data_IF_508813174714
#
_entry.id   IF_508813174714
#
_cell.length_a   1.000
_cell.length_b   1.000
_cell.length_c   1.000
_cell.angle_alpha   90.00
_cell.angle_beta   90.00
_cell.angle_gamma   90.00
#
_symmetry.space_group_name_H-M   'P 1'
#
loop_
_entity.id
_entity.type
_entity.pdbx_description
1 polymer ?
#
# COMPACT_ATOMS: atom_id res chain seq x y z
N UNK A 1 -21.74 2.49 -28.07
CA UNK A 1 -20.94 2.16 -27.43
C UNK A 1 -19.33 2.28 -27.21
N UNK A 2 -18.30 3.02 -27.28
CA UNK A 2 -16.93 2.78 -26.82
C UNK A 2 -16.75 3.06 -25.96
N UNK A 3 -16.67 1.36 -24.84
CA UNK A 3 -16.22 0.96 -23.63
C UNK A 3 -14.64 1.91 -23.89
N UNK A 4 -14.23 2.66 -23.00
CA UNK A 4 -12.93 2.96 -22.85
C UNK A 4 -12.16 2.20 -21.93
N UNK A 5 -10.99 1.51 -22.76
CA UNK A 5 -10.39 0.81 -22.19
C UNK A 5 -9.39 1.38 -21.02
N UNK A 6 -9.70 1.04 -19.64
CA UNK A 6 -8.76 0.98 -18.64
C UNK A 6 -7.22 0.48 -18.90
N UNK A 7 -6.48 1.35 -18.58
CA UNK A 7 -4.52 1.53 -18.86
C UNK A 7 -3.94 0.77 -17.68
N UNK A 8 -3.17 0.00 -18.24
CA UNK A 8 -2.14 -0.45 -16.93
C UNK A 8 -1.36 -0.59 -17.49
N UNK A 9 -0.39 -0.18 -16.65
CA UNK A 9 1.30 -0.16 -16.36
C UNK A 9 1.75 -1.57 -15.68
N UNK A 10 2.35 -2.39 -16.60
CA UNK A 10 3.02 -3.62 -15.44
C UNK A 10 4.65 -3.34 -15.50
N UNK A 11 4.84 -3.60 -13.94
CA UNK A 11 6.57 -3.58 -13.86
C UNK A 11 6.59 -5.09 -13.14
N UNK A 12 7.26 -5.93 -13.90
CA UNK A 12 7.63 -7.27 -13.59
C UNK A 12 9.40 -7.83 -14.83
N UNK A 13 9.95 -8.42 -14.16
CA UNK A 13 11.05 -9.02 -14.76
C UNK A 13 10.77 -9.63 -15.64
N UNK A 14 9.90 -10.68 -15.20
CA UNK A 14 9.46 -11.90 -15.82
C UNK A 14 8.52 -11.67 -17.15
N UNK A 15 9.25 -12.17 -18.55
CA UNK A 15 8.46 -11.78 -19.78
C UNK A 15 7.53 -12.83 -19.81
N UNK A 16 7.43 -14.16 -19.24
CA UNK A 16 6.36 -14.96 -19.64
C UNK A 16 5.00 -14.38 -18.96
N UNK A 17 5.59 -13.48 -17.27
CA UNK A 17 4.25 -13.07 -16.70
C UNK A 17 3.43 -12.42 -17.10
N UNK A 18 4.70 -11.20 -17.97
CA UNK A 18 4.35 -10.23 -18.63
C UNK A 18 3.01 -10.58 -19.69
N UNK A 19 3.54 -11.51 -20.72
CA UNK A 19 2.22 -11.94 -21.81
C UNK A 19 1.26 -13.18 -21.15
N UNK A 20 1.42 -13.48 -20.27
CA UNK A 20 0.31 -13.88 -19.64
C UNK A 20 -0.89 -13.26 -18.91
N UNK A 21 -0.46 -12.05 -18.13
CA UNK A 21 -1.11 -11.15 -17.77
C UNK A 21 -1.68 -10.16 -18.79
N UNK A 22 -1.02 -9.88 -19.76
CA UNK A 22 -1.49 -9.44 -21.41
C UNK A 22 -2.91 -9.88 -21.86
N UNK A 23 -2.58 -10.95 -22.08
CA UNK A 23 -3.08 -12.07 -22.81
C UNK A 23 -4.59 -12.38 -22.17
N UNK A 24 -4.73 -12.63 -20.53
CA UNK A 24 -5.66 -12.53 -19.93
C UNK A 24 -6.64 -11.13 -20.05
N UNK A 25 -5.88 -10.08 -20.00
CA UNK A 25 -6.73 -8.47 -19.94
C UNK A 25 -6.94 -8.57 -21.71
N UNK A 26 -6.64 -9.09 -22.61
CA UNK A 26 -6.96 -8.52 -23.78
C UNK A 26 -8.10 -9.76 -24.40
N UNK A 27 -8.03 -10.68 -23.72
CA UNK A 27 -9.43 -11.50 -24.02
C UNK A 27 -10.38 -11.08 -23.58
N UNK A 28 -10.18 -10.87 -22.13
CA UNK A 28 -11.80 -10.38 -21.21
C UNK A 28 -11.93 -9.03 -21.67
N UNK A 29 -11.56 -8.02 -21.86
CA UNK A 29 -11.62 -7.04 -22.69
C UNK A 29 -11.79 -6.29 -21.05
N UNK A 30 -12.19 -4.66 -21.53
CA UNK A 30 -12.29 -3.49 -20.74
C UNK A 30 -10.89 -2.58 -19.82
N UNK A 31 -9.52 -3.98 -20.28
CA UNK A 31 -8.49 -2.87 -20.06
C UNK A 31 -7.69 -3.49 -21.07
N UNK A 32 -6.17 -2.23 -21.08
CA UNK A 32 -5.24 -2.46 -21.81
C UNK A 32 -3.86 -2.03 -21.37
N UNK A 33 -2.85 -3.10 -21.68
CA UNK A 33 -1.77 -2.77 -21.42
C UNK A 33 -1.02 -2.08 -22.19
N UNK A 34 -0.78 -0.53 -21.84
CA UNK A 34 0.38 0.30 -22.30
C UNK A 34 1.82 -0.19 -22.11
N UNK A 35 2.45 -0.61 -21.13
CA UNK A 35 4.07 -0.27 -21.11
C UNK A 35 4.02 -1.41 -19.68
N UNK A 36 4.65 -1.63 -20.40
CA UNK A 36 5.61 -2.69 -19.29
C UNK A 36 6.95 -2.64 -19.42
N UNK A 37 7.17 -2.71 -18.00
CA UNK A 37 8.87 -2.10 -17.68
C UNK A 37 8.89 -3.36 -16.69
N UNK A 38 10.59 -3.80 -16.57
CA UNK A 38 11.49 -5.01 -15.64
C UNK A 38 11.73 -4.43 -14.52
N UNK A 39 11.48 -3.27 -14.11
CA UNK A 39 12.29 -2.42 -13.09
C UNK A 39 11.91 -1.33 -12.57
N UNK A 40 12.35 -0.58 -11.38
CA UNK A 40 11.88 0.68 -11.34
C UNK A 40 13.12 1.68 -10.93
N UNK A 41 13.91 1.26 -12.04
CA UNK A 41 15.36 2.52 -12.45
C UNK A 41 14.66 3.94 -12.56
N UNK A 42 15.62 5.15 -12.34
CA UNK A 42 15.44 6.18 -12.26
C UNK A 42 14.59 6.70 -13.83
N UNK A 43 14.79 6.12 -14.74
CA UNK A 43 14.77 6.42 -16.05
C UNK A 43 13.19 5.64 -16.20
N UNK A 44 12.55 4.65 -15.79
CA UNK A 44 11.63 3.89 -15.45
C UNK A 44 10.57 4.81 -14.71
N UNK A 45 11.02 5.21 -13.37
CA UNK A 45 10.50 6.10 -12.39
C UNK A 45 9.35 7.47 -13.20
N UNK A 46 10.29 7.78 -14.21
CA UNK A 46 9.83 9.12 -15.16
C UNK A 46 8.55 8.19 -15.72
N UNK A 47 8.72 7.42 -16.71
CA UNK A 47 8.15 6.89 -17.57
C UNK A 47 6.79 6.40 -16.76
N UNK A 48 7.01 6.10 -15.37
CA UNK A 48 5.48 5.97 -14.17
C UNK A 48 4.71 6.95 -14.25
N UNK A 49 5.61 7.78 -13.84
CA UNK A 49 5.01 9.44 -13.31
C UNK A 49 4.31 10.39 -14.60
N UNK A 50 4.65 9.97 -15.53
CA UNK A 50 4.37 10.37 -17.01
C UNK A 50 3.08 9.89 -17.45
N UNK A 51 3.20 8.45 -17.44
CA UNK A 51 1.99 7.24 -17.75
C UNK A 51 0.41 7.71 -16.94
N UNK A 52 -0.19 8.27 -18.01
CA UNK A 52 -1.73 8.51 -17.82
C UNK A 52 -2.31 6.97 -17.15
N UNK A 53 -2.16 6.41 -16.47
CA UNK A 53 -2.31 4.60 -15.89
C UNK A 53 -3.48 5.19 -14.93
N UNK A 54 -4.84 4.29 -15.15
CA UNK A 54 -5.94 3.55 -13.97
C UNK A 54 -5.08 2.56 -13.08
N UNK A 55 -3.74 1.77 -13.38
CA UNK A 55 -3.90 0.28 -12.89
C UNK A 55 -2.20 0.23 -12.44
N UNK A 56 -1.26 0.36 -11.99
CA UNK A 56 -0.38 -0.26 -11.74
C UNK A 56 -0.16 -1.75 -11.36
N UNK A 57 0.01 -2.73 -12.20
CA UNK A 57 0.76 -4.16 -11.77
C UNK A 57 1.96 -4.13 -11.50
N UNK A 58 2.48 -4.70 -10.45
CA UNK A 58 4.04 -4.81 -9.95
C UNK A 58 4.02 -6.06 -9.12
N UNK A 59 5.19 -6.74 -9.58
CA UNK A 59 6.02 -8.01 -9.44
C UNK A 59 6.83 -7.55 -8.12
N UNK A 60 6.73 -7.50 -6.45
CA UNK A 60 7.77 -7.38 -5.31
C UNK A 60 8.72 -7.33 -5.40
N UNK A 61 9.17 -8.36 -6.20
CA UNK A 61 10.60 -8.89 -6.84
C UNK A 61 11.63 -7.73 -6.92
N UNK A 62 11.29 -6.75 -7.92
CA UNK A 62 12.16 -5.96 -8.53
C UNK A 62 12.82 -5.22 -7.55
N UNK A 63 12.02 -5.06 -6.16
CA UNK A 63 12.39 -4.23 -4.76
C UNK A 63 13.59 -5.49 -4.26
N UNK A 64 14.70 -4.57 -3.22
CA UNK A 64 15.50 -5.41 -2.74
C UNK A 64 14.60 -6.04 -1.29
N UNK A 65 14.91 -6.70 -0.89
CA UNK A 65 14.28 -7.28 0.15
C UNK A 65 14.03 -6.57 0.99
N UNK A 66 15.08 -5.53 1.72
CA UNK A 66 14.69 -4.85 2.62
C UNK A 66 14.00 -3.69 1.80
N UNK A 67 13.73 -3.10 0.78
CA UNK A 67 12.70 -2.17 0.20
C UNK A 67 11.88 -2.56 0.36
N UNK A 68 11.21 -4.22 0.21
CA UNK A 68 10.08 -4.54 -0.60
C UNK A 68 8.95 -3.94 0.70
N UNK A 69 8.97 -3.80 1.50
CA UNK A 69 7.75 -3.27 2.43
C UNK A 69 7.71 -1.81 2.15
N UNK A 70 8.23 -1.13 1.29
CA UNK A 70 8.05 -0.02 0.77
C UNK A 70 7.81 0.62 -0.42
N UNK A 71 7.39 -1.16 -1.30
CA UNK A 71 7.46 -0.95 -2.59
C UNK A 71 6.11 0.05 -3.23
N UNK A 72 5.41 -0.64 -2.32
CA UNK A 72 3.79 0.04 -3.28
C UNK A 72 4.40 1.44 -2.59
N UNK A 73 4.72 2.09 -1.74
CA UNK A 73 4.49 4.00 -0.97
C UNK A 73 5.46 4.57 -2.71
N UNK A 74 6.53 3.83 -2.62
CA UNK A 74 7.55 4.46 -3.59
C UNK A 74 6.72 4.51 -5.06
N UNK A 75 5.66 3.33 -5.67
CA UNK A 75 5.25 3.06 -6.39
C UNK A 75 3.69 4.97 -6.73
N UNK A 76 3.35 4.59 -4.77
CA UNK A 76 2.25 5.38 -5.18
C UNK A 76 2.75 6.98 -5.05
N UNK A 77 3.65 7.71 -4.56
CA UNK A 77 4.80 8.21 -5.15
C UNK A 77 4.77 9.21 -6.26
N UNK A 78 4.70 8.00 -7.57
CA UNK A 78 4.82 8.45 -8.66
C UNK A 78 3.66 8.66 -9.73
N UNK A 79 2.18 7.86 -8.58
CA UNK A 79 1.25 7.96 -9.84
C UNK A 79 0.15 7.86 -8.71
N UNK A 80 -1.00 7.83 -9.28
CA UNK A 80 -2.37 8.19 -8.37
C UNK A 80 -3.25 6.99 -8.82
N UNK A 81 -2.81 5.99 -9.73
CA UNK A 81 -3.44 4.61 -9.76
C UNK A 81 -3.11 3.77 -8.61
N UNK A 82 -4.02 2.92 -8.95
CA UNK A 82 -4.03 1.90 -7.86
C UNK A 82 -2.65 0.90 -8.06
N UNK A 83 -2.34 0.30 -6.80
CA UNK A 83 -1.23 -0.41 -7.12
C UNK A 83 -1.54 -1.61 -6.75
N UNK A 84 -1.31 -2.82 -7.81
CA UNK A 84 -1.48 -4.34 -7.04
C UNK A 84 -0.45 -5.02 -7.57
N UNK A 85 0.19 -5.80 -6.56
CA UNK A 85 0.64 -7.05 -6.27
C UNK A 85 0.75 -8.41 -7.32
N UNK A 86 1.05 -8.22 -7.78
CA UNK A 86 1.68 -9.63 -8.71
C UNK A 86 3.13 -10.49 -8.44
N UNK A 87 3.57 -11.17 -7.53
CA UNK A 87 4.53 -11.88 -7.01
C UNK A 87 4.43 -13.02 -7.54
N UNK A 88 5.71 -12.68 -8.19
CA UNK A 88 6.34 -14.12 -8.85
C UNK A 88 7.38 -15.14 -8.05
N UNK A 89 6.91 -14.55 -6.68
CA UNK A 89 7.92 -15.41 -5.71
C UNK A 89 7.68 -15.10 -4.47
N UNK A 90 8.20 -16.12 -2.77
CA UNK A 90 7.31 -15.78 -1.50
C UNK A 90 7.65 -14.52 -1.36
N UNK A 91 6.54 -14.23 -1.17
CA UNK A 91 6.67 -12.44 -0.18
C UNK A 91 6.39 -12.46 0.71
N UNK A 92 6.51 -11.96 2.09
CA UNK A 92 5.92 -11.78 2.99
C UNK A 92 4.37 -11.14 3.39
N UNK A 93 3.72 -11.70 4.24
CA UNK A 93 2.46 -11.04 3.65
C UNK A 93 1.95 -9.69 4.73
N UNK A 94 2.91 -8.87 5.31
CA UNK A 94 3.00 -7.70 5.42
C UNK A 94 3.42 -6.82 4.25
N UNK A 95 4.17 -7.04 3.55
CA UNK A 95 4.71 -6.59 2.40
C UNK A 95 3.41 -6.71 1.22
N UNK A 96 2.58 -8.19 1.12
CA UNK A 96 1.62 -8.12 0.28
C UNK A 96 0.57 -7.05 0.81
N UNK A 97 0.18 -6.90 1.98
CA UNK A 97 -1.43 -6.56 2.78
C UNK A 97 -1.11 -5.22 2.63
N UNK A 98 0.27 -4.29 1.99
CA UNK A 98 0.73 -3.28 1.88
C UNK A 98 -0.02 -2.50 0.46
N UNK A 99 -0.29 -3.41 -0.37
CA UNK A 99 -0.86 -3.32 -1.94
C UNK A 99 -2.53 -3.12 -1.80
N UNK A 100 -2.86 -2.45 -2.76
CA UNK A 100 -4.77 -2.32 -2.63
C UNK A 100 -5.12 -3.59 -3.60
N UNK A 101 -4.09 -4.58 -4.30
CA UNK A 101 -4.78 -5.87 -3.98
C UNK A 101 -3.75 -6.63 -4.84
N UNK A 102 -3.82 -8.05 -4.44
CA UNK A 102 -2.88 -8.73 -4.83
C UNK A 102 -3.26 -9.83 -5.76
N UNK A 103 -3.15 -10.01 -7.38
CA UNK A 103 -2.93 -10.98 -8.55
C UNK A 103 -1.90 -12.29 -8.07
N UNK A 104 -2.51 -13.42 -8.03
CA UNK A 104 -1.84 -14.69 -7.85
C UNK A 104 -1.51 -14.93 -8.67
N UNK A 105 -0.38 -16.20 -9.11
CA UNK A 105 -0.25 -16.90 -10.78
C UNK A 105 -1.71 -18.13 -10.41
N UNK A 106 -2.00 -18.68 -9.72
CA UNK A 106 -2.86 -19.34 -9.14
C UNK A 106 -4.37 -18.97 -9.74
N UNK A 107 -4.65 -17.71 -9.74
CA UNK A 107 -6.04 -17.14 -10.11
C UNK A 107 -6.28 -17.45 -11.47
N UNK A 108 -7.77 -17.85 -11.35
CA UNK A 108 -8.35 -17.67 -12.75
C UNK A 108 -8.64 -16.41 -13.91
N UNK A 109 -8.44 -16.36 -15.20
CA UNK A 109 -8.60 -15.24 -15.69
C UNK A 109 -10.07 -14.62 -15.06
N UNK A 110 -10.88 -14.98 -14.68
CA UNK A 110 -12.10 -14.44 -14.18
C UNK A 110 -12.16 -14.06 -13.10
N UNK A 111 -11.33 -14.29 -12.05
CA UNK A 111 -10.31 -13.98 -10.65
C UNK A 111 -9.63 -12.97 -10.86
N UNK A 112 -8.85 -12.25 -11.90
CA UNK A 112 -7.74 -11.87 -12.21
C UNK A 112 -8.71 -10.13 -12.78
N UNK A 113 -9.44 -10.17 -13.52
CA UNK A 113 -10.38 -9.13 -13.92
C UNK A 113 -11.29 -8.62 -12.95
N UNK A 114 -11.99 -9.97 -12.03
CA UNK A 114 -12.53 -9.35 -10.85
C UNK A 114 -11.91 -8.53 -9.65
N UNK A 115 -10.61 -8.91 -9.62
CA UNK A 115 -10.13 -8.21 -8.55
C UNK A 115 -9.17 -6.89 -8.78
N UNK A 116 -8.79 -6.77 -10.62
CA UNK A 116 -8.54 -5.45 -11.00
C UNK A 116 -9.46 -4.14 -11.09
N UNK A 117 -11.11 -4.85 -11.22
CA UNK A 117 -12.31 -4.07 -11.18
C UNK A 117 -12.41 -3.46 -9.70
N UNK A 118 -12.67 -4.63 -8.61
CA UNK A 118 -12.64 -4.03 -7.24
C UNK A 118 -11.46 -2.62 -6.91
N UNK A 119 -10.52 -2.99 -7.45
CA UNK A 119 -9.91 -2.31 -6.84
C UNK A 119 -9.80 -0.81 -7.62
N UNK A 120 -10.33 -0.49 -8.81
CA UNK A 120 -11.03 0.71 -9.48
C UNK A 120 -12.11 1.30 -8.88
N UNK A 121 -12.89 0.59 -8.12
CA UNK A 121 -14.26 0.96 -7.63
C UNK A 121 -13.84 1.51 -6.09
N UNK A 122 -12.98 0.84 -5.81
CA UNK A 122 -12.14 1.43 -4.37
C UNK A 122 -11.69 2.53 -4.56
N UNK A 123 -11.06 3.25 -5.79
CA UNK A 123 -10.34 4.24 -6.08
C UNK A 123 -10.88 5.32 -7.02
N UNK A 124 -12.43 4.70 -7.01
CA UNK A 124 -13.36 5.87 -8.19
C UNK A 124 -14.35 6.42 -7.10
N UNK A 125 -14.49 6.09 -6.38
CA UNK A 125 -15.14 6.81 -4.47
C UNK A 125 -14.51 7.64 -3.86
N UNK A 126 -13.97 9.29 -4.37
CA UNK A 126 -13.97 10.44 -4.19
C UNK A 126 -12.30 9.98 -3.85
N UNK A 127 -11.65 11.32 -3.46
CA UNK A 127 -10.55 11.53 -2.78
C UNK A 127 -10.23 10.64 -2.05
N UNK A 128 -8.89 9.81 -2.44
CA UNK A 128 -8.46 8.57 -1.78
C UNK A 128 -8.57 9.08 -0.31
N UNK A 129 -10.16 8.34 0.76
CA UNK A 129 -9.82 8.14 1.65
C UNK A 129 -8.84 6.66 1.81
N UNK A 130 -7.56 7.43 2.30
CA UNK A 130 -6.55 6.04 2.64
C UNK A 130 -7.62 5.17 3.35
N UNK A 131 -7.50 4.46 3.37
CA UNK A 131 -7.53 2.92 3.72
C UNK A 131 -6.93 3.63 4.99
N UNK A 132 -7.73 4.42 6.02
CA UNK A 132 -7.22 4.54 7.24
C UNK A 132 -7.01 3.09 7.74
N UNK A 133 -6.40 2.61 7.36
CA UNK A 133 -6.31 0.97 7.72
C UNK A 133 -6.21 1.26 9.34
N UNK A 134 -7.68 1.12 10.18
CA UNK A 134 -7.68 1.24 11.44
C UNK A 134 -6.82 1.00 12.59
N UNK A 135 -6.32 1.59 13.28
CA UNK A 135 -5.05 1.12 14.51
C UNK A 135 -4.95 0.13 14.52
N UNK A 136 -4.45 -1.08 14.36
CA UNK A 136 -4.38 -2.43 15.56
C UNK A 136 -4.76 -2.38 17.27
N UNK A 137 -5.14 -3.30 17.63
CA UNK A 137 -5.35 -2.83 19.10
C UNK A 137 -3.69 -2.53 19.71
N UNK A 138 -2.74 -3.24 18.92
CA UNK A 138 -1.18 -2.58 19.70
C UNK A 138 -0.88 -1.53 19.12
N UNK A 139 -1.17 -0.80 18.02
CA UNK A 139 -0.93 0.33 17.73
C UNK A 139 -2.28 1.58 18.64
N UNK A 140 -3.27 1.12 18.85
CA UNK A 140 -4.09 1.88 19.24
C UNK A 140 -3.24 2.01 21.05
N UNK A 141 -2.93 1.17 21.39
CA UNK A 141 -2.22 0.82 23.20
C UNK A 141 -0.80 1.76 23.08
N UNK A 142 -0.32 1.66 22.11
CA UNK A 142 0.76 2.60 21.84
C UNK A 142 0.76 3.95 21.58
N UNK A 143 -0.38 4.15 20.74
CA UNK A 143 -0.80 5.93 20.62
C UNK A 143 -1.36 6.05 21.46
N UNK A 144 -2.09 5.83 22.84
CA UNK A 144 -2.25 6.35 24.15
C UNK A 144 -1.47 6.50 24.68
N UNK A 145 -0.32 5.73 24.76
CA UNK A 145 1.22 5.79 25.73
C UNK A 145 1.86 7.40 24.93
N UNK A 146 1.92 7.39 23.85
CA UNK A 146 2.48 8.30 23.11
C UNK A 146 1.87 9.63 23.08
N UNK A 147 0.93 9.76 23.35
CA UNK A 147 -0.35 11.06 23.52
C UNK A 147 -0.39 10.97 25.49
N UNK A 148 -0.04 10.78 26.31
CA UNK A 148 0.14 10.86 27.36
C UNK A 148 1.65 11.24 27.62
N UNK A 149 2.61 11.56 26.56
CA UNK A 149 4.26 11.62 26.63
C UNK A 149 4.98 11.34 26.86
N UNK A 150 4.36 9.61 26.94
CA UNK A 150 5.71 8.47 27.65
C UNK A 150 6.66 8.53 26.70
N UNK A 151 7.89 8.32 26.80
CA UNK A 151 9.38 7.97 26.21
C UNK A 151 9.39 6.49 24.88
N UNK A 152 9.99 6.29 24.38
CA UNK A 152 10.06 4.92 23.82
C UNK A 152 10.26 4.09 24.08
N UNK A 153 11.23 4.23 25.52
CA UNK A 153 12.50 3.36 26.37
C UNK A 153 10.88 3.12 27.49
N UNK A 154 10.39 4.07 27.79
CA UNK A 154 9.45 3.79 28.88
C UNK A 154 7.87 3.11 28.36
N UNK A 155 7.41 3.00 27.14
CA UNK A 155 6.94 2.27 26.03
C UNK A 155 7.15 0.79 26.13
N UNK A 156 8.53 0.93 25.57
CA UNK A 156 9.28 -0.43 25.69
C UNK A 156 9.26 -1.44 26.43
N UNK A 157 9.35 -0.93 27.72
CA UNK A 157 9.55 -1.20 29.11
C UNK A 157 8.00 -1.59 29.91
N UNK A 158 7.17 -0.80 29.45
CA UNK A 158 5.96 -0.86 29.58
C UNK A 158 5.67 -2.17 29.02
N UNK A 159 5.71 -2.21 27.47
CA UNK A 159 4.85 -3.63 26.85
C UNK A 159 6.08 -4.75 26.85
N UNK A 160 6.97 -4.59 27.22
CA UNK A 160 8.18 -5.93 27.10
C UNK A 160 8.59 -6.05 25.46
N UNK A 161 8.74 -4.74 25.01
CA UNK A 161 9.35 -5.19 23.66
C UNK A 161 11.08 -4.21 23.28
N UNK A 162 11.10 -4.59 22.36
CA UNK A 162 12.66 -3.37 22.05
C UNK A 162 11.63 -2.34 21.50
N UNK A 163 12.93 -0.97 21.83
CA UNK A 163 12.61 0.40 21.33
C UNK A 163 12.36 0.18 19.85
N UNK A 164 12.63 -0.31 19.40
CA UNK A 164 13.45 -0.11 17.69
C UNK A 164 11.23 -0.84 17.64
N UNK A 165 11.19 -1.91 17.81
CA UNK A 165 9.61 -2.21 17.55
C UNK A 165 8.40 -0.75 18.65
N UNK A 166 9.07 -0.55 18.81
CA UNK A 166 7.89 1.20 19.77
C UNK A 166 8.08 2.07 18.23
N UNK A 167 9.26 2.46 18.10
CA UNK A 167 9.71 3.14 16.95
C UNK A 167 9.20 2.20 15.64
N UNK A 168 8.74 1.26 15.31
CA UNK A 168 8.43 0.84 14.02
C UNK A 168 6.34 1.03 14.26
N UNK A 169 6.29 0.70 15.32
CA UNK A 169 4.54 0.81 15.51
C UNK A 169 4.58 2.55 15.64
N UNK A 170 4.97 3.37 15.79
CA UNK A 170 5.09 4.71 15.70
C UNK A 170 4.94 5.37 13.90
N UNK A 171 5.96 4.56 13.47
CA UNK A 171 5.86 4.65 11.97
C UNK A 171 4.73 4.11 11.49
N UNK A 172 4.40 3.09 11.69
CA UNK A 172 2.90 2.63 10.97
C UNK A 172 1.54 3.24 11.21
N UNK A 173 1.60 4.04 13.01
CA UNK A 173 0.78 4.93 13.15
C UNK A 173 0.58 6.15 12.63
N UNK A 174 1.53 6.95 12.15
CA UNK A 174 2.12 7.70 11.48
C UNK A 174 1.71 8.10 9.95
N UNK A 175 2.20 6.73 9.59
CA UNK A 175 1.41 6.21 8.23
C UNK A 175 -0.33 5.63 8.13
N UNK A 176 -0.21 5.33 8.65
CA UNK A 176 -2.64 5.02 9.17
C UNK A 176 -2.77 6.49 9.33
N UNK A 177 -2.46 6.73 9.93
CA UNK A 177 -3.25 8.45 10.80
C UNK A 177 -2.51 9.85 9.96
N UNK A 178 -1.72 9.71 9.15
CA UNK A 178 -1.38 10.85 8.25
C UNK A 178 -1.12 11.51 9.27
N UNK A 179 -0.48 11.60 10.66
CA UNK A 179 -0.26 12.62 11.37
C UNK A 179 1.61 12.55 12.42
N UNK A 180 2.28 13.18 12.10
CA UNK A 180 3.63 13.45 12.36
C UNK A 180 3.94 13.65 13.36
N UNK A 181 3.21 14.91 13.82
CA UNK A 181 3.18 15.33 15.33
C UNK A 181 3.02 14.73 16.68
N UNK A 182 3.23 14.81 17.85
CA UNK A 182 2.57 14.21 18.66
C UNK A 182 1.32 14.88 18.90
N UNK A 183 1.25 15.68 19.30
CA UNK A 183 0.16 16.71 19.47
C UNK A 183 -0.80 16.37 18.51
N UNK A 184 -0.75 16.62 17.33
CA UNK A 184 -1.53 15.92 16.49
C UNK A 184 -2.18 14.46 16.64
N UNK A 185 -0.93 13.66 16.84
CA UNK A 185 -1.58 12.49 17.45
C UNK A 185 -2.35 12.37 19.23
N UNK A 186 -2.11 13.00 19.81
CA UNK A 186 -3.10 13.43 21.15
C UNK A 186 -4.34 14.19 20.72
N UNK A 187 -4.44 14.74 19.45
CA UNK A 187 -5.73 14.88 19.26
C UNK A 187 -6.67 14.29 18.40
N UNK A 188 -5.56 13.48 17.79
CA UNK A 188 -6.74 12.43 16.99
C UNK A 188 -6.73 10.97 18.11
N UNK A 189 -6.08 10.88 19.08
CA UNK A 189 -6.35 10.17 20.44
C UNK A 189 -8.02 10.31 21.01
N UNK A 190 -7.85 11.48 21.55
CA UNK A 190 -8.71 12.39 21.79
C UNK A 190 -10.19 12.21 21.22
N UNK A 191 -10.39 12.78 19.67
CA UNK A 191 -11.47 12.17 19.06
C UNK A 191 -11.76 10.80 18.40
N UNK A 192 -10.96 10.38 18.46
CA UNK A 192 -11.30 8.71 18.61
C UNK A 192 -11.95 8.03 20.32
N UNK A 193 -11.60 8.46 20.82
CA UNK A 193 -12.18 7.85 22.52
C UNK A 193 -11.20 7.41 22.50
N UNK A 194 -9.96 7.49 22.28
CA UNK A 194 -8.93 6.51 22.80
C UNK A 194 -8.08 6.72 24.45
N UNK A 195 -8.31 8.26 24.63
CA UNK A 195 -7.65 9.17 25.58
C UNK A 195 -8.95 10.43 26.48
N UNK A 196 -9.07 10.01 27.96
CA UNK A 196 -9.78 10.72 27.86
C UNK A 196 -9.34 12.61 28.73
N UNK A 197 -9.77 13.37 28.05
CA UNK A 197 -9.37 14.51 28.09
C UNK A 197 -8.59 15.38 29.28
N UNK A 198 -9.47 14.44 30.69
CA UNK A 198 -9.02 14.59 32.27
C UNK A 198 -7.32 14.05 31.76
N UNK A 199 -6.95 12.91 31.28
CA UNK A 199 -5.76 12.72 31.52
C UNK A 199 -5.06 13.14 30.33
N UNK A 200 -4.39 14.48 29.55
CA UNK A 200 -3.54 14.86 29.19
C UNK A 200 -3.75 16.35 30.23
N UNK A 201 -2.18 16.07 30.41
CA UNK A 201 -1.30 16.88 31.42
C UNK A 201 -0.45 17.97 30.54
#
# INVERSE_FOLDING_TARGET
MSVTKKKILLITPSRIIARGITSILEEHGGFTVETVLTDLSRENEATVRDSMTDIVIVDPIIFDFASRPAGRSRISDLTDAAVIAAPTAVTDDETIKSYDETISIYDTPAAVISKLRNSLAQSAGGPRTENREELSAREKEILVCVAQGMLNKEIADRFHISIYTVITHRKNITRKTGIKTVAGLTVYALLNNLIDPASVE
#
